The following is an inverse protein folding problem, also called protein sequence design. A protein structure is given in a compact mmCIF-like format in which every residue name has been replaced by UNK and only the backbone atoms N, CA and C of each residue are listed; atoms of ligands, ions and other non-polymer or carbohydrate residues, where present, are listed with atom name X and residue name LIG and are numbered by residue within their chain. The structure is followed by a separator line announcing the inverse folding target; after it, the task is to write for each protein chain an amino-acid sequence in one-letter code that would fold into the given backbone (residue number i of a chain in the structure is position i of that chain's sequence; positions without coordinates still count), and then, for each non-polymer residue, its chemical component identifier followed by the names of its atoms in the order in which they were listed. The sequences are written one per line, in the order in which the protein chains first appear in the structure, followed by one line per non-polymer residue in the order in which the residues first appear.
data_IF_169646577873
#
_entry.id   IF_169646577873
#
_cell.length_a   1.000
_cell.length_b   1.000
_cell.length_c   1.000
_cell.angle_alpha   90.00
_cell.angle_beta   90.00
_cell.angle_gamma   90.00
#
_symmetry.space_group_name_H-M   'P 1'
#
loop_
_entity.id
_entity.type
_entity.pdbx_description
1 polymer ?
#
# COMPACT_ATOMS: atom_id res chain seq x y z
N UNK A 1 -34.11 10.77 -29.98
CA UNK A 1 -34.31 10.79 -31.46
C UNK A 1 -33.02 12.14 -31.89
N UNK A 2 -32.25 11.93 -32.68
CA UNK A 2 -30.58 12.51 -33.28
C UNK A 2 -29.67 11.57 -32.35
N UNK A 3 -28.57 11.15 -33.43
CA UNK A 3 -28.69 11.42 -34.52
C UNK A 3 -27.79 10.14 -34.77
N UNK A 4 -27.59 9.85 -36.48
CA UNK A 4 -26.52 8.95 -37.04
C UNK A 4 -25.68 9.15 -37.13
N UNK A 5 -24.52 8.08 -36.59
CA UNK A 5 -23.02 8.35 -36.67
C UNK A 5 -22.86 7.10 -37.99
N UNK A 6 -22.65 7.57 -39.04
CA UNK A 6 -21.83 6.98 -40.44
C UNK A 6 -20.49 6.40 -39.77
N UNK A 7 -20.09 4.70 -40.78
CA UNK A 7 -18.58 4.14 -40.63
C UNK A 7 -18.10 5.49 -40.89
N UNK A 8 -16.58 5.52 -40.60
CA UNK A 8 -15.66 5.52 -41.47
C UNK A 8 -14.44 5.10 -41.16
N UNK A 9 -13.47 3.80 -42.32
CA UNK A 9 -12.68 2.91 -41.93
C UNK A 9 -11.16 3.33 -41.78
N UNK A 10 -10.52 2.25 -41.18
CA UNK A 10 -9.35 2.74 -40.74
C UNK A 10 -8.19 1.80 -41.89
N UNK A 11 -7.51 2.26 -43.02
CA UNK A 11 -6.70 1.35 -43.98
C UNK A 11 -5.59 1.10 -42.91
N UNK A 12 -5.22 0.01 -42.90
CA UNK A 12 -4.00 -0.46 -42.43
C UNK A 12 -2.31 0.58 -43.39
N UNK A 13 -1.68 1.57 -42.54
CA UNK A 13 -0.29 1.63 -43.54
C UNK A 13 0.46 1.51 -41.96
N UNK A 14 1.25 0.12 -42.21
CA UNK A 14 2.77 0.10 -41.53
C UNK A 14 3.69 0.79 -42.38
N UNK A 15 4.40 1.86 -41.74
CA UNK A 15 5.92 2.01 -41.88
C UNK A 15 6.34 2.26 -40.64
N UNK A 16 7.58 2.20 -40.16
CA UNK A 16 8.38 2.09 -38.76
C UNK A 16 8.74 3.35 -38.26
N UNK A 17 9.27 3.13 -36.65
CA UNK A 17 10.28 4.10 -36.96
C UNK A 17 9.98 5.58 -35.87
N UNK A 18 10.16 5.52 -34.44
CA UNK A 18 10.75 7.09 -33.99
C UNK A 18 9.75 8.03 -34.00
N UNK A 19 9.35 8.14 -32.47
CA UNK A 19 8.84 9.04 -31.56
C UNK A 19 7.90 10.78 -31.85
N UNK A 20 7.11 10.86 -31.72
CA UNK A 20 6.43 12.07 -31.55
C UNK A 20 5.43 12.11 -30.66
N UNK A 21 5.77 12.97 -29.66
CA UNK A 21 4.88 13.56 -28.63
C UNK A 21 4.37 14.50 -28.97
N UNK A 22 3.35 14.96 -29.04
CA UNK A 22 2.30 15.87 -28.94
C UNK A 22 1.86 16.20 -30.20
N UNK A 23 0.58 16.40 -30.74
CA UNK A 23 -0.43 17.03 -31.14
C UNK A 23 -1.79 16.54 -30.76
N UNK A 24 -2.33 17.43 -30.42
CA UNK A 24 -4.16 17.29 -30.02
C UNK A 24 -4.84 17.03 -30.55
N UNK A 25 -5.85 16.18 -29.95
CA UNK A 25 -7.32 16.03 -29.98
C UNK A 25 -7.91 16.77 -28.37
N UNK A 26 -8.30 17.76 -28.50
CA UNK A 26 -9.04 18.35 -27.62
C UNK A 26 -10.38 17.39 -27.34
N UNK A 27 -10.35 16.71 -26.57
CA UNK A 27 -11.33 15.50 -25.49
C UNK A 27 -10.87 15.71 -24.19
N UNK A 28 -11.90 16.72 -23.69
CA UNK A 28 -12.08 16.25 -22.02
C UNK A 28 -12.02 14.98 -21.87
N UNK A 29 -11.44 14.16 -21.48
CA UNK A 29 -12.08 12.63 -21.07
C UNK A 29 -11.67 12.96 -19.43
N UNK A 30 -12.54 12.37 -19.28
CA UNK A 30 -13.18 12.24 -17.55
C UNK A 30 -11.40 12.33 -16.27
N UNK A 31 -12.29 12.89 -15.60
CA UNK A 31 -11.23 13.36 -14.24
C UNK A 31 -10.61 12.02 -13.22
N UNK A 32 -11.66 10.83 -13.60
CA UNK A 32 -11.72 9.39 -12.70
C UNK A 32 -11.17 8.21 -13.01
N UNK A 33 -10.57 8.49 -14.34
CA UNK A 33 -9.69 7.11 -14.71
C UNK A 33 -8.25 6.93 -14.37
N UNK A 34 -7.93 5.80 -13.19
CA UNK A 34 -6.90 5.68 -13.11
C UNK A 34 -6.35 4.50 -13.55
N UNK A 35 -5.29 5.11 -15.01
CA UNK A 35 -4.59 4.88 -15.98
C UNK A 35 -3.35 3.30 -15.06
N UNK A 36 -3.87 2.16 -16.42
CA UNK A 36 -3.27 1.06 -15.59
C UNK A 36 -1.12 1.54 -15.83
N UNK A 37 -0.56 1.48 -14.32
CA UNK A 37 0.91 1.84 -14.79
C UNK A 37 1.70 0.41 -15.54
N UNK A 38 2.25 0.61 -16.07
CA UNK A 38 3.25 -0.16 -16.85
C UNK A 38 4.01 -1.22 -15.68
N UNK A 39 4.02 -1.04 -14.78
CA UNK A 39 4.92 -1.91 -13.97
C UNK A 39 4.09 -2.10 -12.32
N UNK A 40 3.13 -2.55 -13.01
CA UNK A 40 1.73 -2.68 -11.90
C UNK A 40 1.53 -4.14 -11.99
N UNK A 41 1.91 -5.22 -11.12
CA UNK A 41 1.43 -6.59 -10.86
C UNK A 41 0.10 -6.37 -10.21
N UNK A 42 -0.67 -7.30 -10.67
CA UNK A 42 -1.89 -7.69 -10.02
C UNK A 42 -1.87 -9.29 -9.37
N UNK A 43 -2.30 -9.32 -8.13
CA UNK A 43 -2.47 -10.91 -7.77
C UNK A 43 -4.21 -11.24 -6.87
N UNK A 44 -3.97 -12.02 -7.27
CA UNK A 44 -5.63 -12.65 -6.30
C UNK A 44 -4.83 -13.13 -4.76
N UNK A 45 -5.62 -12.79 -3.75
CA UNK A 45 -5.38 -13.15 -2.79
C UNK A 45 -6.86 -13.98 -1.88
N UNK A 46 -6.44 -14.15 -0.94
CA UNK A 46 -7.83 -14.89 -0.03
C UNK A 46 -7.49 -14.56 1.28
N UNK A 47 -8.60 -13.87 2.10
CA UNK A 47 -8.45 -13.76 3.72
C UNK A 47 -9.93 -13.54 3.96
N UNK A 48 -10.02 -14.35 5.09
CA UNK A 48 -11.12 -14.73 5.86
C UNK A 48 -12.17 -15.35 5.17
N UNK A 49 -11.89 -16.35 3.85
CA UNK A 49 -12.60 -16.82 2.67
C UNK A 49 -13.16 -15.62 1.86
N UNK A 50 -12.27 -14.98 1.90
CA UNK A 50 -13.32 -13.65 0.71
C UNK A 50 -11.64 -13.36 -0.20
N UNK A 51 -12.18 -13.20 -2.05
CA UNK A 51 -11.22 -13.28 -2.42
C UNK A 51 -11.17 -11.92 -2.41
N UNK A 52 -9.43 -10.98 -2.76
CA UNK A 52 -9.59 -9.80 -3.45
C UNK A 52 -8.70 -9.78 -4.23
N UNK A 53 -8.79 -9.02 -5.77
CA UNK A 53 -7.35 -8.83 -6.28
C UNK A 53 -7.09 -7.38 -6.17
N UNK A 54 -5.41 -7.51 -5.28
CA UNK A 54 -4.87 -6.30 -5.33
C UNK A 54 -3.32 -6.32 -6.18
N UNK A 55 -2.93 -4.78 -6.02
CA UNK A 55 -1.47 -4.48 -6.97
C UNK A 55 -0.58 -4.29 -6.15
N UNK A 56 0.62 -3.89 -6.66
CA UNK A 56 1.56 -4.20 -6.56
C UNK A 56 1.99 -2.18 -5.55
N UNK A 57 1.19 -1.73 -6.07
CA UNK A 57 0.66 0.06 -5.93
C UNK A 57 -0.16 0.46 -4.79
N UNK A 58 -0.68 -0.27 -4.42
CA UNK A 58 -1.64 -0.39 -3.14
C UNK A 58 -3.40 -0.06 -3.81
N UNK A 59 -3.91 -0.71 -5.01
CA UNK A 59 -4.92 -0.84 -5.63
C UNK A 59 -5.52 -1.81 -4.97
N UNK A 60 -7.00 -1.64 -5.29
CA UNK A 60 -7.88 -3.04 -5.04
C UNK A 60 -9.03 -2.78 -6.28
N UNK A 61 -8.94 -3.93 -7.01
CA UNK A 61 -10.26 -3.92 -7.76
C UNK A 61 -11.63 -4.57 -7.28
N UNK A 62 -12.43 -4.26 -7.19
CA UNK A 62 -14.14 -4.13 -6.54
C UNK A 62 -14.75 -5.30 -7.52
N UNK A 63 -15.78 -5.37 -7.19
CA UNK A 63 -16.60 -6.45 -7.89
C UNK A 63 -17.34 -6.57 -9.09
N UNK A 64 -17.45 -4.86 -9.31
CA UNK A 64 -17.77 -4.73 -10.68
C UNK A 64 -16.58 -4.00 -11.44
N UNK A 65 -15.41 -4.88 -11.23
CA UNK A 65 -14.52 -4.17 -12.38
C UNK A 65 -13.55 -2.97 -11.93
N UNK A 66 -14.20 -2.04 -10.85
CA UNK A 66 -13.13 -0.66 -10.93
C UNK A 66 -12.06 -0.68 -9.84
N UNK A 67 -11.26 0.24 -9.83
CA UNK A 67 -10.48 0.40 -9.51
C UNK A 67 -10.58 1.77 -8.62
N UNK A 68 -9.65 1.33 -7.67
CA UNK A 68 -9.46 2.05 -6.38
C UNK A 68 -8.30 1.61 -5.44
N UNK A 69 -7.78 2.95 -4.73
CA UNK A 69 -7.08 2.92 -3.74
C UNK A 69 -7.46 2.81 -2.15
N UNK A 70 -9.00 2.46 -2.14
CA UNK A 70 -9.91 2.19 -1.10
C UNK A 70 -9.98 3.64 0.01
N UNK A 71 -11.14 3.54 0.68
CA UNK A 71 -11.28 5.07 1.08
C UNK A 71 -10.53 5.11 2.58
N UNK A 72 -10.05 6.77 2.80
CA UNK A 72 -9.22 7.04 3.66
C UNK A 72 -10.23 6.94 5.48
N UNK A 73 -9.28 6.37 6.21
CA UNK A 73 -10.25 6.41 7.30
C UNK A 73 -9.02 6.44 8.64
N UNK A 74 -9.22 7.55 9.47
CA UNK A 74 -8.12 7.93 10.63
C UNK A 74 -6.79 7.42 10.03
N UNK A 75 -6.37 8.07 8.69
CA UNK A 75 -4.93 7.89 8.42
C UNK A 75 -4.58 6.54 7.66
N UNK A 76 -5.24 5.65 7.21
CA UNK A 76 -4.99 4.08 6.68
C UNK A 76 -6.34 4.26 5.79
N UNK A 77 -5.81 3.55 4.75
CA UNK A 77 -6.66 2.81 3.45
C UNK A 77 -7.45 2.04 3.63
N UNK A 78 -8.77 1.66 3.54
CA UNK A 78 -9.49 0.50 3.96
C UNK A 78 -10.76 0.22 2.63
N UNK A 79 -10.81 -0.98 2.75
CA UNK A 79 -12.01 -1.64 1.62
C UNK A 79 -13.28 -0.68 2.08
N UNK A 80 -13.96 -0.52 1.42
CA UNK A 80 -15.35 0.02 1.26
C UNK A 80 -16.41 -0.40 1.97
N UNK A 81 -16.65 -1.87 1.70
CA UNK A 81 -17.59 -2.88 2.24
C UNK A 81 -17.14 -3.06 4.05
N UNK A 82 -16.01 -3.71 3.72
CA UNK A 82 -15.54 -4.68 4.82
C UNK A 82 -15.07 -3.56 5.92
N UNK A 83 -14.16 -2.63 5.91
CA UNK A 83 -13.27 -2.29 6.24
C UNK A 83 -11.66 -2.71 6.45
N UNK A 84 -11.34 -3.74 5.73
CA UNK A 84 -10.09 -4.28 5.52
C UNK A 84 -9.30 -3.59 5.26
N UNK A 85 -8.12 -3.26 5.89
CA UNK A 85 -6.65 -2.74 5.26
C UNK A 85 -5.70 -3.29 4.29
N UNK A 86 -6.09 -1.82 3.76
CA UNK A 86 -5.04 -1.85 2.17
C UNK A 86 -4.10 -2.36 2.11
N UNK A 87 -3.11 -1.87 2.86
CA UNK A 87 -1.79 -2.38 3.14
C UNK A 87 -1.73 -3.55 3.34
N UNK A 88 -2.89 -4.51 4.26
CA UNK A 88 -2.39 -5.54 5.10
C UNK A 88 -2.86 -6.50 3.93
N UNK A 89 -3.43 -6.12 2.82
CA UNK A 89 -3.74 -7.09 1.83
C UNK A 89 -2.95 -7.02 0.53
N UNK A 90 -2.43 -6.17 0.07
CA UNK A 90 -1.13 -6.01 -0.22
C UNK A 90 0.24 -6.54 0.16
N UNK A 91 0.35 -6.74 1.52
CA UNK A 91 1.49 -7.15 2.02
C UNK A 91 0.93 -8.86 1.86
N UNK A 92 0.14 -9.09 1.96
CA UNK A 92 -0.03 -10.80 1.89
C UNK A 92 -0.07 -10.90 0.54
N UNK A 93 -0.20 -10.17 -0.58
CA UNK A 93 0.47 -10.65 -1.68
C UNK A 93 1.15 -10.31 -2.30
N UNK A 94 2.58 -9.75 -2.09
CA UNK A 94 3.44 -9.31 -2.48
C UNK A 94 4.64 -9.40 -1.82
N UNK A 95 4.58 -9.03 0.10
CA UNK A 95 5.90 -9.34 0.54
C UNK A 95 5.77 -10.38 0.90
N UNK A 96 7.46 -11.19 1.74
CA UNK A 96 7.28 -12.56 2.26
C UNK A 96 7.13 -12.35 3.67
N UNK A 97 6.37 -13.54 4.07
CA UNK A 97 5.50 -13.29 5.37
C UNK A 97 6.39 -14.66 6.11
N UNK A 98 7.57 -13.85 7.03
CA UNK A 98 8.70 -14.92 7.69
C UNK A 98 7.93 -15.14 9.23
N UNK A 99 6.66 -15.23 9.13
CA UNK A 99 6.14 -15.91 10.67
C UNK A 99 6.05 -14.38 11.44
N UNK A 100 5.76 -13.30 10.82
CA UNK A 100 5.80 -12.22 11.18
C UNK A 100 4.12 -11.70 11.02
N UNK A 101 3.94 -11.13 12.07
CA UNK A 101 1.85 -10.58 12.16
C UNK A 101 1.78 -9.03 11.76
N UNK A 102 2.27 -8.15 12.31
CA UNK A 102 2.48 -6.72 11.69
C UNK A 102 2.71 -6.42 10.23
N UNK A 103 2.21 -5.34 9.82
CA UNK A 103 2.60 -5.13 8.68
C UNK A 103 3.32 -3.30 8.92
N UNK A 104 4.32 -2.78 8.24
CA UNK A 104 5.01 -1.65 8.55
C UNK A 104 4.98 -1.06 7.33
N UNK A 105 4.90 0.44 7.16
CA UNK A 105 5.27 1.28 5.92
C UNK A 105 6.53 2.04 6.23
N UNK A 106 7.57 1.35 5.48
CA UNK A 106 9.27 1.71 5.48
C UNK A 106 9.57 3.24 5.90
N UNK A 107 8.53 4.49 5.03
CA UNK A 107 8.22 5.30 5.15
C UNK A 107 8.18 6.56 6.31
N UNK A 108 7.08 5.29 7.09
CA UNK A 108 5.97 6.07 8.29
C UNK A 108 4.71 6.50 7.65
N UNK A 109 4.73 6.41 6.21
CA UNK A 109 3.00 7.27 5.50
C UNK A 109 2.08 6.13 5.77
N UNK A 110 1.56 6.03 6.35
CA UNK A 110 0.03 5.17 6.03
C UNK A 110 -0.76 4.93 4.89
N UNK A 111 -0.40 6.14 4.76
CA UNK A 111 -1.25 6.04 3.03
C UNK A 111 -0.48 5.43 1.79
N UNK A 112 0.86 5.15 2.12
CA UNK A 112 1.85 4.98 0.80
C UNK A 112 1.87 2.89 1.25
N UNK A 113 0.87 2.80 0.19
CA UNK A 113 0.28 1.07 0.58
C UNK A 113 1.40 0.67 -1.14
N UNK A 114 2.30 1.30 -1.22
CA UNK A 114 3.23 0.45 -2.30
C UNK A 114 3.31 -0.97 -1.70
N UNK A 115 3.70 -2.03 -2.36
CA UNK A 115 4.32 -3.44 -1.88
C UNK A 115 5.58 -3.16 -1.47
N UNK A 116 6.62 -1.98 -2.57
CA UNK A 116 7.95 -1.84 -2.12
C UNK A 116 8.09 -1.16 -1.00
N UNK A 117 7.14 -0.97 -0.53
CA UNK A 117 7.30 0.61 0.88
C UNK A 117 6.79 -0.23 2.43
N UNK A 118 6.14 -1.73 2.11
CA UNK A 118 5.62 -2.25 2.82
C UNK A 118 6.46 -3.42 3.49
N UNK A 119 6.50 -3.88 4.75
CA UNK A 119 7.07 -4.93 5.42
C UNK A 119 6.73 -6.38 5.65
N UNK A 120 6.40 -7.12 6.50
CA UNK A 120 6.01 -7.90 7.76
C UNK A 120 7.49 -7.51 8.78
N UNK A 121 6.85 -7.14 9.78
CA UNK A 121 7.46 -6.69 11.35
C UNK A 121 6.76 -7.87 12.44
N UNK A 122 7.47 -8.36 13.21
CA UNK A 122 7.53 -8.85 14.57
C UNK A 122 7.35 -7.49 15.48
N UNK A 123 6.16 -7.57 16.26
CA UNK A 123 6.29 -6.29 17.70
C UNK A 123 6.26 -7.45 19.14
N UNK A 124 7.27 -6.64 19.90
CA UNK A 124 7.47 -7.63 21.23
C UNK A 124 7.46 -6.83 22.02
N UNK A 125 6.70 -6.91 22.91
CA UNK A 125 6.61 -6.05 24.43
C UNK A 125 7.00 -6.44 25.11
N UNK A 126 7.64 -5.54 26.31
CA UNK A 126 8.58 -5.93 27.37
C UNK A 126 7.47 -4.69 28.22
N UNK A 127 7.67 -5.53 29.90
CA UNK A 127 7.12 -4.75 30.96
C UNK A 127 7.49 -3.68 31.17
N UNK A 128 9.20 -3.11 30.98
CA UNK A 128 10.06 -2.42 31.01
C UNK A 128 11.06 -2.11 30.10
N UNK A 129 11.94 -0.91 29.67
CA UNK A 129 12.93 -0.57 29.03
C UNK A 129 13.87 -1.64 29.94
N UNK A 130 14.07 -1.57 31.05
CA UNK A 130 15.09 -2.48 32.08
C UNK A 130 14.98 -3.83 32.01
N UNK A 131 13.64 -4.54 31.23
CA UNK A 131 13.39 -5.96 30.95
C UNK A 131 13.39 -6.27 29.49
N UNK A 132 13.55 -5.16 28.44
CA UNK A 132 13.90 -4.96 27.63
C UNK A 132 15.74 -4.96 27.07
N UNK A 133 16.06 -4.23 27.95
CA UNK A 133 17.54 -4.45 28.14
C UNK A 133 18.48 -5.78 28.28
N UNK A 134 17.77 -6.76 30.15
CA UNK A 134 18.16 -7.38 30.02
C UNK A 134 17.65 -9.03 29.20
N UNK A 135 16.84 -8.68 28.42
CA UNK A 135 16.46 -9.89 27.15
C UNK A 135 17.49 -9.65 26.01
N UNK A 136 17.34 -8.25 25.68
CA UNK A 136 18.39 -8.27 23.95
C UNK A 136 19.49 -7.68 24.26
N UNK A 137 19.35 -7.17 25.51
CA UNK A 137 21.13 -6.84 25.88
C UNK A 137 21.86 -5.47 25.42
N UNK A 138 20.45 -4.85 24.68
CA UNK A 138 20.64 -3.42 24.02
C UNK A 138 20.48 -2.12 25.78
N UNK A 139 21.31 -1.42 25.74
CA UNK A 139 21.33 -0.45 26.90
C UNK A 139 20.01 0.34 27.03
N UNK A 140 19.50 0.49 28.18
CA UNK A 140 17.81 1.10 28.39
C UNK A 140 18.15 2.78 28.17
N UNK A 141 19.32 3.43 28.40
CA UNK A 141 19.12 4.46 27.90
C UNK A 141 19.16 4.70 26.51
N UNK A 142 19.54 4.11 25.78
CA UNK A 142 19.47 4.33 23.52
C UNK A 142 18.16 3.38 23.89
N UNK A 143 17.78 2.73 24.65
CA UNK A 143 15.93 2.57 23.72
C UNK A 143 15.49 3.73 24.12
N UNK A 144 15.47 4.74 25.42
CA UNK A 144 15.21 5.44 25.67
C UNK A 144 14.86 6.80 24.64
N UNK A 145 16.25 7.21 24.57
CA UNK A 145 16.05 8.03 23.54
C UNK A 145 15.77 7.67 22.19
N UNK A 146 15.34 6.06 21.92
CA UNK A 146 14.37 5.84 20.62
C UNK A 146 12.83 5.96 20.88
N UNK A 147 12.71 6.26 21.73
CA UNK A 147 11.30 6.48 22.53
C UNK A 147 10.96 7.68 22.62
N UNK A 148 11.65 8.48 22.34
CA UNK A 148 11.17 10.14 23.00
C UNK A 148 11.59 10.38 21.32
N UNK A 149 11.91 9.58 20.23
CA UNK A 149 12.40 10.21 18.97
C UNK A 149 13.54 10.55 18.66
N UNK A 150 14.60 10.69 19.22
CA UNK A 150 15.77 11.14 19.16
C UNK A 150 16.52 10.65 18.35
N UNK A 151 16.36 9.36 18.18
CA UNK A 151 17.06 8.29 17.24
C UNK A 151 15.95 7.14 16.95
N UNK A 152 16.16 7.03 15.45
CA UNK A 152 14.95 6.37 14.87
C UNK A 152 14.99 5.05 15.15
N UNK A 153 15.93 4.13 15.31
CA UNK A 153 16.41 2.84 15.79
C UNK A 153 17.61 2.53 16.91
N UNK A 154 17.52 1.36 17.54
CA UNK A 154 18.74 1.21 18.16
C UNK A 154 18.71 -0.54 18.27
N UNK A 155 20.24 -1.25 17.80
CA UNK A 155 19.95 -2.53 17.56
C UNK A 155 19.31 -3.26 16.32
N UNK A 156 18.86 -2.07 15.71
CA UNK A 156 18.22 -2.66 14.35
C UNK A 156 16.56 -2.74 14.77
N UNK A 157 16.12 -2.33 15.99
CA UNK A 157 14.77 -1.99 15.88
C UNK A 157 14.43 -0.73 16.43
N UNK A 158 12.90 -0.18 15.98
CA UNK A 158 12.26 1.16 16.50
C UNK A 158 12.06 0.31 18.08
N UNK A 159 11.94 1.30 18.78
CA UNK A 159 10.94 1.33 20.06
C UNK A 159 9.96 1.94 20.10
N UNK A 160 8.95 1.85 20.76
CA UNK A 160 8.09 2.71 21.13
C UNK A 160 7.18 2.11 22.09
N UNK A 161 7.07 3.49 23.26
CA UNK A 161 5.99 2.95 24.70
C UNK A 161 4.93 2.63 24.28
N UNK A 162 4.28 1.49 24.86
CA UNK A 162 2.97 0.89 24.84
C UNK A 162 2.06 2.03 25.84
N UNK A 163 0.85 2.84 25.06
CA UNK A 163 0.30 3.71 25.65
C UNK A 163 -0.68 2.73 26.55
N UNK A 164 -0.98 3.01 27.81
CA UNK A 164 -2.06 2.41 28.73
C UNK A 164 -3.28 2.70 28.03
N UNK A 165 -4.10 2.12 27.79
CA UNK A 165 -5.67 2.88 27.52
C UNK A 165 -6.19 2.80 28.69
N UNK A 166 -6.37 3.88 29.22
CA UNK A 166 -7.06 3.76 30.84
C UNK A 166 -8.70 3.34 30.08
N UNK A 167 -9.06 2.19 30.43
CA UNK A 167 -10.15 1.68 30.33
C UNK A 167 -11.44 2.34 31.18
#
# INVERSE_FOLDING_TARGET
MHSKFQKLAFQNVVVGSKNFWWLALDVQYYEDHIEPKLNEEWREIELDSRKFRVSSLGRIQLTNGEITQGSLHIGHRKTAREGYLVHRLVALAFCPKEGKEYVNNIDGDSTNNNASNLEWIVTREFPSIAEAQRTIGINQSNIGVVCRGFRAYVGGYRWEYVKCNDT
#
